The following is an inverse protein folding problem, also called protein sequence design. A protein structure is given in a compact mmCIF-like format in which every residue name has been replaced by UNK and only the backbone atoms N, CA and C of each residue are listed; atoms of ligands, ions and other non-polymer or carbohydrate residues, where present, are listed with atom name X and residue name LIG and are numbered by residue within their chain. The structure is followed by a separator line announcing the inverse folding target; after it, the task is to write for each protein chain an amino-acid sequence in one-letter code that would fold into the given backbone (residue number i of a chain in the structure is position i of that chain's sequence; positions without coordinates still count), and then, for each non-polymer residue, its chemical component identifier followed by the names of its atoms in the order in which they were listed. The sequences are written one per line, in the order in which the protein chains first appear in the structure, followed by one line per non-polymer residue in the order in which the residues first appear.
data_IF_721894139965
#
_entry.id   IF_721894139965
#
_cell.length_a   1.000
_cell.length_b   1.000
_cell.length_c   1.000
_cell.angle_alpha   90.00
_cell.angle_beta   90.00
_cell.angle_gamma   90.00
#
_symmetry.space_group_name_H-M   'P 1'
#
loop_
_entity.id
_entity.type
_entity.pdbx_description
1 polymer ?
#
# COMPACT_ATOMS: atom_id res chain seq x y z
N UNK A 1 -1.42 1.99 -13.16
CA UNK A 1 -2.78 2.10 -13.12
C UNK A 1 -3.04 2.73 -11.72
N UNK A 2 -3.22 1.87 -10.64
CA UNK A 2 -3.98 2.12 -9.34
C UNK A 2 -3.67 3.28 -9.05
N UNK A 3 -2.37 3.82 -9.12
CA UNK A 3 -1.36 5.02 -8.12
C UNK A 3 -2.40 6.54 -9.38
N UNK A 4 -2.27 6.38 -10.63
CA UNK A 4 -2.55 7.17 -10.96
C UNK A 4 -3.62 7.83 -11.00
N UNK A 5 -4.98 6.66 -11.49
CA UNK A 5 -6.46 6.92 -11.00
C UNK A 5 -6.70 7.49 -9.45
N UNK A 6 -5.40 7.07 -8.62
CA UNK A 6 -5.91 7.44 -6.90
C UNK A 6 -5.69 9.11 -7.19
N UNK A 7 -4.56 9.17 -7.64
CA UNK A 7 -4.42 10.82 -7.75
C UNK A 7 -5.26 11.56 -8.39
N UNK A 8 -5.73 10.98 -9.66
CA UNK A 8 -6.57 11.92 -10.61
C UNK A 8 -8.15 11.73 -9.92
N UNK A 9 -8.22 11.24 -9.05
CA UNK A 9 -9.19 11.16 -7.93
C UNK A 9 -9.17 12.16 -6.56
N UNK A 10 -7.93 12.71 -6.61
CA UNK A 10 -7.81 13.66 -5.34
C UNK A 10 -6.78 12.73 -3.62
N UNK A 11 -6.90 11.42 -4.09
CA UNK A 11 -6.49 10.86 -2.92
C UNK A 11 -5.25 11.13 -2.86
N UNK A 12 -4.86 11.49 -1.40
CA UNK A 12 -3.36 11.41 -1.25
C UNK A 12 -2.80 10.16 0.02
N UNK A 13 -4.16 9.62 0.13
CA UNK A 13 -3.43 8.02 0.73
C UNK A 13 -4.37 7.12 0.47
N UNK A 14 -4.14 6.21 0.65
CA UNK A 14 -4.86 4.88 0.24
C UNK A 14 -5.04 3.70 1.10
N UNK A 15 -5.91 2.60 1.89
CA UNK A 15 -5.87 2.26 2.36
C UNK A 15 -6.04 0.29 1.65
N UNK A 16 -4.59 -0.30 1.91
CA UNK A 16 -4.46 -1.40 1.38
C UNK A 16 -4.50 -2.52 2.93
N UNK A 17 -5.38 -3.97 2.02
CA UNK A 17 -5.15 -4.90 3.12
C UNK A 17 -4.13 -6.02 2.11
N UNK A 18 -3.34 -6.62 2.65
CA UNK A 18 -2.09 -7.12 1.69
C UNK A 18 -1.66 -8.07 2.40
N UNK A 19 -1.58 -9.40 1.52
CA UNK A 19 -0.56 -10.28 2.33
C UNK A 19 0.88 -9.66 2.76
N UNK A 20 1.66 -10.18 3.73
CA UNK A 20 2.67 -9.65 4.37
C UNK A 20 3.85 -10.07 2.86
N UNK A 21 3.61 -10.47 2.12
CA UNK A 21 4.89 -10.53 1.44
C UNK A 21 4.97 -9.32 0.39
N UNK A 22 4.14 -9.05 -0.30
CA UNK A 22 3.83 -7.61 -1.22
C UNK A 22 4.52 -6.11 -0.76
N UNK A 23 4.43 -5.58 0.25
CA UNK A 23 5.35 -4.57 0.60
C UNK A 23 6.58 -4.65 -0.07
N UNK A 24 7.40 -5.57 0.21
CA UNK A 24 8.69 -5.29 -1.03
C UNK A 24 8.77 -5.45 -1.93
N UNK A 25 7.44 -5.57 -2.79
CA UNK A 25 7.33 -5.17 -4.18
C UNK A 25 7.13 -4.28 -4.29
N UNK A 26 6.37 -2.77 -3.21
CA UNK A 26 5.78 -1.90 -3.00
C UNK A 26 6.98 -1.11 -3.38
N UNK A 27 8.15 -1.74 -2.00
CA UNK A 27 9.64 -0.68 -2.41
C UNK A 27 9.92 -0.76 -3.70
N UNK A 28 9.86 -1.35 -4.48
CA UNK A 28 10.82 -2.13 -5.56
C UNK A 28 10.34 -1.03 -7.07
N UNK A 29 8.64 -0.49 -6.29
CA UNK A 29 7.97 -0.13 -7.62
C UNK A 29 7.80 1.19 -7.27
N UNK A 30 8.61 1.96 -6.24
CA UNK A 30 8.26 3.53 -6.11
C UNK A 30 7.65 3.55 -4.89
N UNK A 31 6.97 2.78 -4.59
CA UNK A 31 5.48 2.88 -3.89
C UNK A 31 6.00 2.80 -2.26
N UNK A 32 5.30 3.90 -1.39
CA UNK A 32 5.71 4.39 -0.33
C UNK A 32 4.63 3.90 1.00
N UNK A 33 4.59 2.96 1.74
CA UNK A 33 3.66 1.92 2.52
C UNK A 33 4.30 1.81 3.67
N UNK A 34 3.02 2.41 4.68
CA UNK A 34 3.66 1.91 5.99
C UNK A 34 2.47 1.02 6.57
N UNK A 35 2.58 -0.05 7.83
CA UNK A 35 2.06 -0.52 8.08
C UNK A 35 1.22 0.23 9.27
N UNK A 36 -0.45 0.07 9.04
CA UNK A 36 -0.93 0.36 9.50
C UNK A 36 -2.39 -0.39 10.56
N UNK A 37 -1.44 -1.40 11.05
CA UNK A 37 -1.91 -2.09 12.14
C UNK A 37 -1.55 -3.46 12.13
N UNK A 38 -2.40 -4.70 13.18
CA UNK A 38 -1.58 -6.13 13.61
C UNK A 38 -1.50 -6.36 12.61
N UNK A 39 -0.79 -7.87 12.03
CA UNK A 39 -1.40 -8.73 11.24
C UNK A 39 -2.32 -9.78 11.94
N UNK A 40 -3.10 -10.17 10.49
CA UNK A 40 -4.51 -10.50 10.44
C UNK A 40 -4.00 -11.79 9.56
N UNK A 41 -4.70 -13.40 10.33
CA UNK A 41 -4.86 -14.33 9.62
C UNK A 41 -6.34 -14.38 8.41
N UNK A 42 -6.48 -14.01 7.21
CA UNK A 42 -7.23 -14.49 6.26
C UNK A 42 -7.41 -15.08 5.50
N UNK A 43 -8.05 -16.33 5.51
CA UNK A 43 -7.79 -17.68 4.25
C UNK A 43 -6.89 -18.91 4.47
N UNK A 44 -6.35 -18.71 5.86
CA UNK A 44 -5.20 -19.19 6.04
C UNK A 44 -3.85 -18.09 5.65
N UNK A 45 -3.96 -17.32 5.27
CA UNK A 45 -2.61 -16.53 4.48
C UNK A 45 -2.58 -14.99 5.43
N UNK A 46 -0.92 -14.99 6.26
CA UNK A 46 -1.00 -13.74 7.16
C UNK A 46 -1.60 -12.36 6.02
N UNK A 47 -1.89 -11.40 6.23
CA UNK A 47 -1.93 -10.29 5.96
C UNK A 47 -1.56 -9.15 7.01
N UNK A 48 -1.40 -7.81 6.44
CA UNK A 48 -1.65 -6.43 6.73
C UNK A 48 -2.60 -5.48 6.81
N UNK A 49 -2.97 -4.49 7.16
CA UNK A 49 -3.13 -2.90 6.82
C UNK A 49 -2.49 -2.50 6.57
N UNK A 50 -2.11 -1.77 5.04
CA UNK A 50 -1.47 -0.63 4.73
C UNK A 50 -1.38 0.42 4.65
N UNK A 51 -0.72 1.79 4.60
CA UNK A 51 -1.28 2.93 4.39
C UNK A 51 -0.45 3.02 3.76
N UNK A 52 -0.91 3.45 2.42
CA UNK A 52 0.02 3.94 1.07
C UNK A 52 0.01 5.23 0.57
N UNK A 53 1.16 6.03 0.50
CA UNK A 53 1.11 7.53 -0.05
C UNK A 53 0.70 7.44 -1.53
N UNK A 54 0.41 8.64 -1.78
CA UNK A 54 0.39 8.85 -3.54
C UNK A 54 0.85 10.24 -3.32
N UNK A 55 1.73 10.67 -2.44
CA UNK A 55 2.52 11.35 -3.14
C UNK A 55 4.16 10.77 -4.09
N UNK A 56 4.21 11.54 -4.86
CA UNK A 56 5.22 11.53 -5.62
C UNK A 56 6.76 11.87 -4.75
N UNK A 57 7.51 10.88 -4.72
CA UNK A 57 8.73 11.72 -4.49
C UNK A 57 9.58 12.23 -5.12
N UNK A 58 9.85 13.42 -4.85
CA UNK A 58 10.49 14.47 -5.52
C UNK A 58 12.28 13.82 -5.36
N UNK A 59 12.57 14.19 -6.33
CA UNK A 59 14.01 13.79 -6.74
C UNK A 59 14.74 14.90 -7.26
#
# INVERSE_FOLDING_TARGET
HMVRSARELGATTLLGLLPIGIPRLGRRLGIDMEAGGPKMKIGGVTHRCYFVTMASKMH
#
